data_IF_178859888409
#
_entry.id   IF_178859888409
#
_cell.length_a   1.000
_cell.length_b   1.000
_cell.length_c   1.000
_cell.angle_alpha   90.00
_cell.angle_beta   90.00
_cell.angle_gamma   90.00
#
_symmetry.space_group_name_H-M   'P 1'
#
loop_
_entity.id
_entity.type
_entity.pdbx_description
1 polymer ?
#
# COMPACT_ATOMS: atom_id res chain seq x y z
N UNK A 1 49.83 -65.87 3.54
CA UNK A 1 48.32 -65.46 3.90
C UNK A 1 48.24 -63.84 4.31
N UNK A 2 49.53 -63.77 4.78
CA UNK A 2 50.30 -62.37 5.71
C UNK A 2 49.54 -60.83 4.28
N UNK A 3 49.71 -61.35 3.11
CA UNK A 3 49.37 -59.93 2.21
C UNK A 3 47.81 -60.30 2.08
N UNK A 4 46.86 -61.21 2.25
CA UNK A 4 45.86 -61.36 2.12
C UNK A 4 45.21 -60.33 3.41
N UNK A 5 45.30 -60.53 4.55
CA UNK A 5 44.95 -59.85 5.51
C UNK A 5 45.45 -58.31 5.37
N UNK A 6 46.38 -58.19 4.52
CA UNK A 6 46.68 -56.92 4.85
C UNK A 6 46.18 -56.12 3.63
N UNK A 7 45.48 -57.01 2.51
CA UNK A 7 44.71 -56.00 1.90
C UNK A 7 43.71 -55.96 2.05
N UNK A 8 43.22 -57.09 3.40
CA UNK A 8 41.75 -57.21 3.60
C UNK A 8 41.47 -56.06 4.33
N UNK A 9 42.84 -55.46 5.40
CA UNK A 9 42.26 -54.60 6.20
C UNK A 9 42.58 -53.10 5.52
N UNK A 10 43.11 -52.88 4.23
CA UNK A 10 43.54 -51.73 3.45
C UNK A 10 42.20 -51.30 2.66
N UNK A 11 41.80 -52.88 2.24
CA UNK A 11 40.09 -52.84 1.81
C UNK A 11 39.09 -52.06 2.84
N UNK A 12 39.04 -52.93 3.98
CA UNK A 12 38.03 -52.62 4.95
C UNK A 12 38.30 -50.70 5.70
N UNK A 13 39.07 -50.55 5.38
CA UNK A 13 39.38 -49.53 5.93
C UNK A 13 38.88 -48.13 4.69
N UNK A 14 39.38 -48.40 3.54
CA UNK A 14 38.24 -48.18 2.29
C UNK A 14 37.43 -47.86 2.17
N UNK A 15 36.25 -48.44 2.87
CA UNK A 15 35.09 -49.18 2.54
C UNK A 15 34.62 -48.20 3.97
N UNK A 16 35.25 -48.36 4.62
CA UNK A 16 34.36 -47.83 6.29
C UNK A 16 34.66 -46.08 5.76
N UNK A 17 35.64 -45.58 5.07
CA UNK A 17 35.69 -44.44 4.94
C UNK A 17 34.44 -43.71 3.63
N UNK A 18 34.48 -44.44 2.37
CA UNK A 18 33.64 -44.28 1.42
C UNK A 18 32.40 -44.08 2.18
N UNK A 19 31.85 -45.08 3.55
CA UNK A 19 30.78 -44.93 4.12
C UNK A 19 30.59 -44.27 5.14
N UNK A 20 31.31 -43.78 5.86
CA UNK A 20 31.47 -42.36 5.90
C UNK A 20 31.46 -40.69 5.44
N UNK A 21 31.86 -40.60 4.18
CA UNK A 21 31.81 -39.97 3.45
C UNK A 21 30.44 -39.75 2.81
N UNK A 22 29.40 -41.16 2.50
CA UNK A 22 28.52 -40.99 2.39
C UNK A 22 26.90 -40.62 2.76
N UNK A 23 27.29 -40.98 4.24
CA UNK A 23 26.69 -40.83 5.57
C UNK A 23 26.64 -39.21 5.53
N UNK A 24 27.86 -38.65 5.45
CA UNK A 24 28.29 -36.91 5.67
C UNK A 24 27.67 -36.39 4.21
N UNK A 25 27.34 -36.89 3.03
CA UNK A 25 26.95 -35.52 2.11
C UNK A 25 25.50 -35.84 2.12
N UNK A 26 24.83 -37.11 2.65
CA UNK A 26 23.64 -37.19 3.07
C UNK A 26 22.73 -36.39 4.30
N UNK A 27 23.74 -36.41 5.15
CA UNK A 27 23.34 -35.67 6.48
C UNK A 27 23.51 -34.10 6.04
N UNK A 28 24.27 -33.59 5.39
CA UNK A 28 24.74 -31.88 4.80
C UNK A 28 23.49 -31.68 3.83
N UNK A 29 23.52 -32.45 2.87
CA UNK A 29 21.91 -32.13 1.87
C UNK A 29 20.50 -32.23 3.31
N UNK A 30 20.20 -33.05 3.51
CA UNK A 30 19.23 -33.14 4.30
C UNK A 30 19.26 -31.41 5.74
N UNK A 31 20.72 -31.32 6.01
CA UNK A 31 20.38 -29.99 6.99
C UNK A 31 20.55 -28.52 5.53
N UNK A 32 20.71 -28.50 4.26
CA UNK A 32 20.75 -27.80 3.37
C UNK A 32 19.38 -27.63 3.39
N UNK A 33 18.55 -28.89 3.15
CA UNK A 33 16.94 -28.64 2.70
C UNK A 33 16.06 -28.18 3.78
N UNK A 34 16.39 -28.61 5.58
CA UNK A 34 15.91 -28.26 6.16
C UNK A 34 16.22 -26.67 6.46
N UNK A 35 17.15 -25.93 6.17
CA UNK A 35 17.58 -25.38 6.21
C UNK A 35 16.98 -23.70 5.15
N UNK A 36 16.32 -24.30 3.94
CA UNK A 36 16.15 -23.91 2.73
C UNK A 36 14.72 -23.84 3.40
N UNK A 37 14.12 -24.51 3.61
CA UNK A 37 12.30 -24.98 4.24
C UNK A 37 12.14 -24.33 5.27
N UNK A 38 13.15 -24.07 6.29
CA UNK A 38 12.80 -22.42 7.19
C UNK A 38 12.80 -21.13 6.76
N UNK A 39 13.88 -20.86 6.40
CA UNK A 39 13.46 -19.62 4.88
C UNK A 39 12.39 -19.59 4.51
N UNK A 40 11.72 -20.53 3.82
CA UNK A 40 10.71 -20.49 2.52
C UNK A 40 9.11 -20.43 3.79
N UNK A 41 9.70 -21.28 4.51
CA UNK A 41 8.22 -20.71 5.75
C UNK A 41 8.61 -19.92 6.11
N UNK A 42 9.58 -18.88 7.31
CA UNK A 42 9.50 -17.45 7.10
C UNK A 42 9.26 -16.48 6.03
N UNK A 43 9.62 -16.28 5.02
CA UNK A 43 8.73 -15.85 3.85
C UNK A 43 7.62 -15.79 3.73
N UNK A 44 7.25 -17.25 3.67
CA UNK A 44 5.80 -17.24 3.47
C UNK A 44 4.86 -16.69 4.66
N UNK A 45 5.31 -16.67 5.70
CA UNK A 45 4.93 -15.86 6.89
C UNK A 45 4.51 -14.58 6.91
N UNK A 46 5.78 -13.84 6.34
CA UNK A 46 5.69 -12.75 6.12
C UNK A 46 4.67 -11.94 4.96
N UNK A 47 4.89 -13.04 4.13
CA UNK A 47 3.57 -12.48 2.64
C UNK A 47 2.09 -12.84 3.64
N UNK A 48 1.98 -13.85 4.61
CA UNK A 48 0.92 -14.32 4.98
C UNK A 48 0.24 -12.98 5.54
N UNK A 49 1.10 -12.47 6.69
CA UNK A 49 1.17 -11.32 7.48
C UNK A 49 0.75 -9.96 6.92
N UNK A 50 1.87 -9.33 5.93
CA UNK A 50 1.80 -8.41 5.08
C UNK A 50 0.48 -8.44 4.17
N UNK A 51 -0.56 -9.39 3.57
CA UNK A 51 -1.49 -9.29 2.96
C UNK A 51 -2.66 -9.87 4.34
N UNK A 52 -2.49 -10.24 5.15
CA UNK A 52 -3.03 -9.88 6.47
C UNK A 52 -3.71 -8.07 6.29
N UNK A 53 -3.08 -7.14 6.32
CA UNK A 53 -3.23 -6.07 6.72
C UNK A 53 -4.11 -5.41 5.96
N UNK A 54 -4.32 -6.27 4.09
CA UNK A 54 -4.96 -5.59 3.36
C UNK A 54 -6.42 -6.13 3.03
N UNK A 55 -6.31 -7.67 3.27
CA UNK A 55 -7.19 -8.75 3.12
C UNK A 55 -8.25 -8.43 4.07
N UNK A 56 -8.49 -7.50 5.50
CA UNK A 56 -9.28 -7.24 6.42
C UNK A 56 -10.08 -6.33 5.81
N UNK A 57 -9.97 -5.39 4.63
CA UNK A 57 -10.55 -4.76 3.45
C UNK A 57 -11.12 -5.00 2.34
N UNK A 58 -11.23 -6.58 2.18
CA UNK A 58 -11.58 -7.62 1.20
C UNK A 58 -13.17 -7.93 1.80
N UNK A 59 -14.13 -7.01 1.69
CA UNK A 59 -14.91 -6.70 2.72
C UNK A 59 -16.67 -6.19 1.40
N UNK A 60 -17.90 -6.72 1.44
CA UNK A 60 -18.96 -6.16 0.83
C UNK A 60 -19.82 -4.96 1.56
N UNK A 61 -19.23 -4.45 2.39
CA UNK A 61 -19.77 -3.72 3.02
C UNK A 61 -18.65 -3.20 3.91
N UNK A 62 -18.55 -1.91 3.16
CA UNK A 62 -17.20 -0.70 3.63
C UNK A 62 -17.65 0.36 3.91
N UNK A 63 -17.53 1.05 5.00
CA UNK A 63 -17.59 2.69 4.91
C UNK A 63 -16.23 3.12 4.59
N UNK A 64 -16.78 4.82 4.08
CA UNK A 64 -15.45 5.46 3.76
C UNK A 64 -14.45 5.37 4.34
N UNK A 65 -14.65 5.45 5.51
CA UNK A 65 -13.49 5.36 6.68
C UNK A 65 -12.42 4.30 6.53
N UNK A 66 -12.85 2.60 6.26
CA UNK A 66 -12.28 1.67 5.98
C UNK A 66 -11.43 2.27 4.44
N UNK A 67 -12.12 3.04 3.69
CA UNK A 67 -11.28 2.87 2.63
C UNK A 67 -9.97 4.06 2.38
N UNK A 68 -10.24 4.87 2.94
CA UNK A 68 -8.96 5.92 3.67
C UNK A 68 -8.32 5.85 4.25
N UNK A 69 -8.82 4.51 4.93
CA UNK A 69 -7.50 3.85 5.93
C UNK A 69 -6.43 2.83 5.18
N UNK A 70 -7.51 1.88 4.19
CA UNK A 70 -6.44 1.15 3.52
C UNK A 70 -5.48 2.27 2.40
N UNK A 71 -6.14 2.98 1.79
CA UNK A 71 -5.53 4.35 0.57
C UNK A 71 -4.43 4.85 1.83
N UNK A 72 -4.68 5.20 2.64
CA UNK A 72 -3.46 6.10 3.67
C UNK A 72 -2.35 4.90 4.07
N UNK A 73 -2.46 3.27 4.51
CA UNK A 73 -2.18 2.34 4.54
C UNK A 73 -1.34 1.90 2.96
N UNK A 74 -1.56 2.25 2.16
CA UNK A 74 -0.90 1.95 0.94
C UNK A 74 0.32 2.73 0.78
N UNK A 75 -0.84 3.97 0.75
CA UNK A 75 0.23 5.34 0.44
C UNK A 75 1.36 5.35 1.57
N UNK A 76 1.54 5.36 2.66
CA UNK A 76 2.47 5.31 3.83
C UNK A 76 3.32 4.21 3.02
N UNK A 77 3.24 2.67 2.77
CA UNK A 77 3.82 1.52 2.51
C UNK A 77 4.81 1.91 1.47
N UNK A 78 3.91 2.33 0.53
CA UNK A 78 4.93 2.99 -0.50
C UNK A 78 5.86 4.09 -0.69
N UNK A 79 5.58 4.76 0.15
CA UNK A 79 6.47 6.25 0.58
C UNK A 79 7.77 5.36 1.00
N UNK A 80 7.01 4.43 2.44
CA UNK A 80 8.45 3.99 3.38
C UNK A 80 9.66 3.50 2.49
N UNK A 81 9.15 2.03 2.02
CA UNK A 81 10.32 1.85 0.68
C UNK A 81 10.96 2.60 -0.51
N UNK A 82 10.17 3.43 -0.70
CA UNK A 82 11.42 4.21 -1.80
C UNK A 82 10.82 3.87 -3.64
N UNK A 83 9.63 2.99 -3.59
CA UNK A 83 8.91 2.85 -4.87
C UNK A 83 9.96 2.97 -6.00
N UNK A 84 11.33 2.16 -6.41
CA UNK A 84 12.00 2.01 -7.23
C UNK A 84 11.25 0.63 -8.17
N UNK A 85 11.77 0.43 -9.24
CA UNK A 85 10.69 -0.22 -10.30
C UNK A 85 10.37 -1.50 -9.30
N UNK A 86 9.93 -1.93 -9.69
CA UNK A 86 9.12 -3.78 -9.42
C UNK A 86 9.24 -4.21 -8.29
N UNK A 87 9.32 -3.18 -6.90
CA UNK A 87 9.20 -3.18 -5.47
C UNK A 87 8.08 -4.27 -5.00
N UNK A 88 8.43 -5.83 -4.73
CA UNK A 88 7.58 -6.68 -4.46
C UNK A 88 6.20 -6.16 -3.10
N UNK A 89 6.71 -5.05 -2.66
CA UNK A 89 5.79 -4.07 -1.53
C UNK A 89 4.92 -3.39 -1.85
N UNK A 90 4.80 -2.83 -3.21
CA UNK A 90 4.33 -1.44 -3.67
C UNK A 90 2.65 -2.53 -3.82
N UNK A 91 1.60 -1.58 -2.84
CA UNK A 91 0.51 -1.32 -3.33
C UNK A 91 -0.26 -0.37 -4.43
N UNK A 92 -1.38 -0.65 -5.41
CA UNK A 92 -1.88 -0.23 -5.47
C UNK A 92 -3.58 -0.20 -4.89
N UNK A 93 -4.15 1.18 -4.71
CA UNK A 93 -5.45 0.94 -4.71
C UNK A 93 -6.46 1.88 -5.83
N UNK A 94 -7.53 0.94 -6.39
CA UNK A 94 -8.40 1.63 -7.67
C UNK A 94 -9.48 1.55 -6.64
N UNK A 95 -10.53 2.86 -6.75
CA UNK A 95 -12.02 3.62 -6.48
C UNK A 95 -12.67 3.58 -7.35
N UNK A 96 -14.08 2.86 -7.73
CA UNK A 96 -15.09 3.63 -9.04
C UNK A 96 -16.36 4.35 -8.12
N UNK A 97 -15.64 6.00 -8.29
CA UNK A 97 -17.08 6.81 -7.47
C UNK A 97 -17.91 6.68 -8.37
N UNK A 98 -19.20 6.45 -7.70
CA UNK A 98 -19.99 7.01 -8.53
C UNK A 98 -20.77 8.54 -8.18
N UNK A 99 -19.81 8.87 -6.95
CA UNK A 99 -20.36 10.84 -6.88
C UNK A 99 -19.16 11.60 -6.55
N UNK A 100 -19.66 12.67 -7.16
CA UNK A 100 -18.75 14.03 -6.69
C UNK A 100 -18.12 14.13 -5.49
N UNK A 101 -16.52 14.02 -5.12
CA UNK A 101 -16.06 14.31 -3.59
C UNK A 101 -15.61 15.63 -3.70
N UNK A 102 -15.87 16.92 -3.30
CA UNK A 102 -14.87 18.15 -3.61
C UNK A 102 -14.66 19.11 -2.19
N UNK A 103 -13.71 19.12 -2.29
CA UNK A 103 -13.36 20.45 -1.28
C UNK A 103 -14.55 21.30 -1.52
N UNK A 104 -14.53 21.99 -0.01
CA UNK A 104 -15.57 23.12 0.01
C UNK A 104 -14.69 24.56 0.30
N UNK A 105 -14.85 25.44 0.28
CA UNK A 105 -14.56 26.80 0.58
C UNK A 105 -15.47 27.59 1.51
N UNK A 106 -15.34 27.56 3.27
CA UNK A 106 -15.82 29.12 4.00
C UNK A 106 -15.32 30.38 3.77
N UNK A 107 -15.81 31.52 3.46
CA UNK A 107 -15.02 32.43 3.27
C UNK A 107 -16.14 33.46 4.67
N UNK A 108 -14.75 33.86 5.45
CA UNK A 108 -15.52 34.48 6.86
C UNK A 108 -14.77 36.26 6.24
N UNK A 109 -15.21 36.71 6.73
CA UNK A 109 -14.95 38.79 6.47
C UNK A 109 -14.91 38.90 8.02
N UNK A 110 -13.96 39.76 8.12
CA UNK A 110 -13.36 40.06 9.95
C UNK A 110 -13.56 41.61 9.47
N UNK A 111 -14.15 41.98 8.63
CA UNK A 111 -14.10 43.50 8.46
C UNK A 111 -15.45 44.26 9.35
N UNK A 112 -16.26 43.38 9.55
CA UNK A 112 -17.27 43.64 10.52
C UNK A 112 -17.58 43.22 11.96
N UNK A 113 -18.40 44.13 12.95
CA UNK A 113 -18.38 43.84 14.35
C UNK A 113 -19.03 42.13 14.51
N UNK A 114 -19.86 41.95 13.71
CA UNK A 114 -20.42 40.50 13.36
C UNK A 114 -19.78 39.97 12.05
N UNK A 115 -19.25 38.79 11.96
CA UNK A 115 -18.20 37.96 11.08
C UNK A 115 -19.46 37.83 10.24
N UNK A 116 -19.42 37.90 9.10
CA UNK A 116 -19.85 37.41 7.61
C UNK A 116 -19.22 36.37 7.26
N UNK A 117 -20.10 34.92 7.13
CA UNK A 117 -19.78 33.43 6.62
C UNK A 117 -20.96 33.63 5.17
N UNK A 118 -19.85 33.37 4.32
CA UNK A 118 -21.01 32.38 2.94
C UNK A 118 -19.84 30.74 2.55
N UNK A 119 -20.44 30.07 2.19
CA UNK A 119 -19.73 29.32 0.93
C UNK A 119 -19.41 29.90 -0.23
N UNK A 120 -18.06 29.78 -1.00
CA UNK A 120 -17.47 30.07 -1.87
C UNK A 120 -17.82 28.93 -2.92
N UNK A 121 -18.04 29.49 -4.19
CA UNK A 121 -18.43 27.77 -5.52
C UNK A 121 -16.65 28.48 -6.07
N UNK A 122 -16.52 27.13 -6.26
CA UNK A 122 -15.07 26.72 -7.17
C UNK A 122 -14.49 27.99 -7.36
N UNK A 123 -15.31 28.76 -8.71
CA UNK A 123 -15.35 29.84 -9.63
C UNK A 123 -14.59 31.21 -8.21
N UNK A 124 -15.45 30.91 -7.71
CA UNK A 124 -15.24 32.71 -6.18
C UNK A 124 -13.56 32.00 -5.98
N UNK A 125 -13.18 30.43 -5.00
CA UNK A 125 -12.61 29.94 -4.79
C UNK A 125 -11.17 30.54 -5.30
N UNK A 126 -11.55 30.26 -6.72
CA UNK A 126 -10.11 30.12 -8.13
C UNK A 126 -9.90 31.52 -8.13
N UNK A 127 -11.10 32.59 -8.20
CA UNK A 127 -10.60 34.37 -8.25
C UNK A 127 -9.75 34.51 -6.56
N UNK A 128 -9.69 33.82 -5.82
CA UNK A 128 -9.46 33.54 -4.64
C UNK A 128 -7.73 33.26 -4.52
N UNK A 129 -7.36 32.90 -5.74
CA UNK A 129 -6.46 32.14 -6.04
C UNK A 129 -6.26 30.29 -4.63
N UNK A 130 -7.10 29.53 -4.83
CA UNK A 130 -7.25 28.26 -3.66
C UNK A 130 -7.94 27.44 -5.08
N UNK A 131 -7.23 26.65 -4.86
CA UNK A 131 -7.78 25.44 -6.04
C UNK A 131 -8.66 24.30 -5.23
N UNK A 132 -9.99 24.16 -5.53
CA UNK A 132 -10.80 23.56 -4.83
C UNK A 132 -10.60 21.67 -5.43
N UNK A 133 -9.63 20.61 -4.88
CA UNK A 133 -9.72 19.56 -5.37
C UNK A 133 -11.32 18.55 -5.48
N UNK A 134 -11.22 17.98 -6.27
CA UNK A 134 -12.40 16.93 -6.89
C UNK A 134 -11.98 15.73 -6.62
N UNK A 135 -12.47 14.33 -6.14
CA UNK A 135 -12.39 13.28 -7.12
C UNK A 135 -13.88 12.75 -7.61
N UNK A 136 -13.74 11.80 -8.57
CA UNK A 136 -14.98 11.07 -9.46
C UNK A 136 -14.62 10.38 -10.34
N UNK A 137 -15.12 8.97 -10.45
CA UNK A 137 -15.45 8.21 -11.70
C UNK A 137 -13.95 7.43 -10.96
N UNK A 138 -13.31 6.75 -11.97
CA UNK A 138 -11.94 5.53 -11.59
C UNK A 138 -10.81 6.68 -11.20
N UNK A 139 -10.39 6.15 -9.94
CA UNK A 139 -9.47 6.74 -9.99
C UNK A 139 -8.13 5.45 -9.13
N UNK A 140 -6.94 5.99 -8.88
CA UNK A 140 -6.01 5.16 -8.08
C UNK A 140 -4.53 5.86 -7.57
N UNK A 141 -4.04 5.56 -6.99
CA UNK A 141 -2.98 5.96 -6.15
C UNK A 141 -1.94 5.85 -7.09
N UNK A 142 -2.20 5.05 -8.04
CA UNK A 142 -0.41 4.83 -8.70
C UNK A 142 -0.71 4.56 -9.98
N UNK A 143 0.33 4.02 -10.44
CA UNK A 143 -0.06 3.40 -12.05
C UNK A 143 1.51 2.73 -12.20
N UNK A 144 1.15 1.22 -12.70
CA UNK A 144 2.72 0.85 -13.23
C UNK A 144 2.46 0.80 -14.89
N UNK A 145 3.78 1.62 -15.33
CA UNK A 145 3.80 1.56 -16.75
C UNK A 145 4.92 0.05 -17.20
N UNK A 146 4.44 -0.17 -18.51
CA UNK A 146 5.20 -1.02 -19.31
C UNK A 146 6.67 -2.05 -19.20
N UNK A 147 7.12 -0.57 -18.07
CA UNK A 147 8.68 -1.21 -18.11
C UNK A 147 8.38 -1.40 -16.72
N UNK A 148 7.62 -1.56 -15.93
CA UNK A 148 7.91 -1.77 -14.28
C UNK A 148 7.69 -0.40 -13.32
N UNK A 149 7.85 0.27 -13.97
CA UNK A 149 8.03 1.65 -12.87
C UNK A 149 6.77 1.91 -12.32
N UNK A 150 6.77 2.14 -11.43
CA UNK A 150 6.04 2.69 -10.37
C UNK A 150 5.46 4.13 -10.41
N UNK A 151 4.42 4.71 -10.70
CA UNK A 151 4.25 6.21 -10.98
C UNK A 151 3.48 6.65 -9.95
N UNK A 152 3.72 7.34 -8.94
CA UNK A 152 2.23 7.75 -7.88
C UNK A 152 1.54 8.90 -8.28
N UNK A 153 0.51 8.54 -7.89
CA UNK A 153 -0.31 9.90 -8.16
C UNK A 153 -0.29 10.67 -7.45
N UNK A 154 0.33 11.99 -7.16
CA UNK A 154 0.44 12.66 -6.19
C UNK A 154 -0.81 13.61 -5.94
N UNK A 155 -1.55 14.10 -7.08
CA UNK A 155 -3.23 14.87 -6.82
C UNK A 155 -4.17 14.28 -6.10
N UNK A 156 -4.19 12.40 -6.28
CA UNK A 156 -5.11 11.49 -5.59
C UNK A 156 -4.48 11.49 -4.24
N UNK A 157 -3.34 11.40 -4.11
CA UNK A 157 -2.51 11.23 -2.55
C UNK A 157 -2.70 12.64 -1.76
N UNK A 158 -2.51 13.39 -1.90
CA UNK A 158 -2.72 14.75 -1.72
C UNK A 158 -4.35 15.12 -1.04
N UNK A 159 -5.09 14.24 -2.25
CA UNK A 159 -6.68 14.36 -1.62
C UNK A 159 -6.87 13.62 -0.39
N UNK A 160 -6.50 12.72 -0.38
CA UNK A 160 -6.65 11.62 0.77
C UNK A 160 -5.49 11.89 1.70
N UNK A 161 -4.45 12.51 1.76
CA UNK A 161 -4.09 13.30 3.28
C UNK A 161 -3.98 13.96 3.66
N UNK A 162 -5.49 15.13 2.64
CA UNK A 162 -5.74 16.21 3.32
C UNK A 162 -7.07 15.94 4.17
N UNK A 163 -7.18 15.26 5.14
CA UNK A 163 -8.21 14.79 6.34
C UNK A 163 -9.07 15.91 6.95
N UNK A 164 -8.02 17.27 7.03
CA UNK A 164 -7.87 17.87 8.08
C UNK A 164 -8.49 19.72 7.22
N UNK A 165 -9.15 20.60 7.72
CA UNK A 165 -9.62 21.91 7.19
C UNK A 165 -7.93 22.46 6.90
N UNK A 166 -7.83 23.31 5.52
CA UNK A 166 -6.42 24.08 5.46
C UNK A 166 -7.22 25.06 5.80
N UNK A 167 -6.60 26.67 6.34
CA UNK A 167 -6.73 28.00 6.09
C UNK A 167 -5.92 29.06 5.49
N UNK A 168 -6.28 29.69 4.34
CA UNK A 168 -5.89 30.80 3.94
C UNK A 168 -6.29 32.32 4.81
N UNK A 169 -5.27 32.99 4.97
CA UNK A 169 -5.58 34.24 5.32
C UNK A 169 -4.87 35.71 4.27
N UNK A 170 -6.06 36.72 4.07
CA UNK A 170 -6.35 37.86 3.19
C UNK A 170 -5.78 38.96 3.74
N UNK A 171 -4.83 38.98 4.45
CA UNK A 171 -4.65 40.49 5.22
C UNK A 171 -5.32 41.40 4.88
N UNK A 172 -5.30 41.81 3.37
CA UNK A 172 -5.61 43.16 2.76
C UNK A 172 -7.00 43.72 2.77
N UNK A 173 -7.71 42.20 2.70
CA UNK A 173 -9.32 42.29 2.84
C UNK A 173 -9.94 41.88 4.11
N UNK A 174 -8.80 41.62 4.96
CA UNK A 174 -9.63 40.74 6.49
C UNK A 174 -10.53 39.80 6.64
N UNK A 175 -10.16 38.96 5.46
CA UNK A 175 -10.90 37.84 5.46
C UNK A 175 -9.68 36.75 5.73
N UNK A 176 -10.89 35.71 6.64
CA UNK A 176 -10.14 33.71 5.94
C UNK A 176 -10.81 33.23 5.31
N UNK A 177 -10.25 32.21 4.91
CA UNK A 177 -10.69 31.14 4.46
C UNK A 177 -10.59 29.83 4.50
N UNK A 178 -11.27 29.09 5.13
CA UNK A 178 -11.01 27.73 5.46
C UNK A 178 -11.44 26.85 5.11
N UNK A 179 -11.04 25.66 4.10
CA UNK A 179 -10.94 24.89 3.06
C UNK A 179 -11.28 23.62 3.82
N UNK A 180 -12.44 23.28 3.77
CA UNK A 180 -13.35 21.60 4.33
C UNK A 180 -12.29 21.05 3.12
N UNK A 181 -12.03 19.37 3.83
CA UNK A 181 -11.40 18.33 3.42
C UNK A 181 -12.68 17.72 2.47
N UNK A 182 -12.63 17.15 1.39
CA UNK A 182 -13.60 16.29 0.38
C UNK A 182 -14.10 15.39 0.96
N UNK A 183 -12.76 14.70 1.89
CA UNK A 183 -13.30 13.38 2.35
C UNK A 183 -14.67 13.52 3.64
N UNK A 184 -15.10 14.69 4.25
CA UNK A 184 -15.69 14.77 5.03
C UNK A 184 -17.37 13.80 4.84
N UNK A 185 -17.46 13.89 3.38
CA UNK A 185 -19.22 13.30 2.92
C UNK A 185 -18.56 11.63 2.29
N UNK A 186 -17.00 11.87 1.87
CA UNK A 186 -16.77 10.69 2.05
C UNK A 186 -16.60 9.44 2.85
N UNK A 187 -16.49 9.93 3.66
CA UNK A 187 -16.44 8.91 4.89
C UNK A 187 -17.66 8.15 5.28
N UNK A 188 -18.50 9.17 5.28
CA UNK A 188 -20.21 8.29 5.26
C UNK A 188 -20.65 7.37 4.04
N UNK A 189 -19.59 7.25 2.98
CA UNK A 189 -20.12 6.42 1.99
C UNK A 189 -20.01 5.00 2.35
N UNK A 190 -20.82 4.29 1.34
CA UNK A 190 -20.39 2.84 1.79
C UNK A 190 -19.61 1.99 0.41
N UNK A 191 -18.88 1.40 0.13
CA UNK A 191 -17.63 0.78 -0.83
C UNK A 191 -18.17 -0.67 -0.86
N UNK A 192 -17.47 -1.44 -1.67
CA UNK A 192 -17.51 -2.77 -1.75
C UNK A 192 -16.17 -2.89 -2.35
N UNK A 193 -15.54 -3.86 -1.76
CA UNK A 193 -13.94 -4.10 -2.49
C UNK A 193 -14.63 -5.50 -3.32
N UNK A 194 -14.05 -5.17 -4.52
CA UNK A 194 -14.77 -6.04 -5.90
C UNK A 194 -13.40 -7.09 -6.30
N UNK A 195 -12.37 -6.64 -6.41
CA UNK A 195 -11.00 -7.38 -6.23
C UNK A 195 -9.51 -7.40 -5.59
N UNK A 196 -9.17 -8.17 -5.52
CA UNK A 196 -7.90 -8.12 -4.83
C UNK A 196 -7.07 -8.91 -5.96
N UNK A 197 -5.85 -8.36 -6.15
CA UNK A 197 -5.09 -9.03 -7.08
C UNK A 197 -3.43 -9.08 -6.33
N UNK A 198 -2.57 -10.43 -6.64
CA UNK A 198 -1.77 -10.82 -5.73
C UNK A 198 -0.42 -10.57 -7.23
N UNK A 199 1.33 -10.30 -6.69
CA UNK A 199 2.26 -10.08 -7.72
C UNK A 199 2.47 -11.83 -7.97
N UNK A 200 3.97 -11.72 -8.18
CA UNK A 200 4.41 -13.29 -8.42
C UNK A 200 4.94 -13.48 -6.81
N UNK A 201 5.14 -13.22 -6.21
CA UNK A 201 4.82 -13.45 -5.08
C UNK A 201 4.24 -14.03 -4.22
N UNK A 202 3.35 -13.60 -4.85
CA UNK A 202 1.52 -13.67 -3.98
C UNK A 202 1.28 -12.89 -2.78
N UNK A 203 2.21 -11.58 -2.68
CA UNK A 203 1.66 -9.90 -2.36
C UNK A 203 0.80 -9.69 -2.51
N UNK A 204 -0.16 -9.12 -1.79
CA UNK A 204 -1.40 -8.36 -2.56
C UNK A 204 -0.48 -6.98 -3.15
N UNK A 205 -0.69 -6.41 -4.34
CA UNK A 205 -0.06 -5.62 -4.94
C UNK A 205 -1.82 -4.71 -5.75
N UNK A 206 -2.27 -4.64 -5.83
CA UNK A 206 -3.52 -4.33 -6.27
C UNK A 206 -5.20 -4.54 -5.67
N UNK A 207 -6.07 -3.50 -5.00
CA UNK A 207 -7.27 -3.69 -4.24
C UNK A 207 -8.37 -2.77 -5.31
N UNK A 208 -9.14 -2.93 -5.69
CA UNK A 208 -10.33 -2.67 -6.13
C UNK A 208 -11.46 -2.16 -5.40
N UNK A 209 -12.24 -0.56 -5.41
CA UNK A 209 -13.34 -0.56 -4.49
C UNK A 209 -14.16 0.03 -5.48
N UNK A 210 -15.56 -0.31 -4.97
CA UNK A 210 -16.67 0.45 -5.72
C UNK A 210 -17.41 1.07 -4.78
N UNK A 211 -17.78 2.07 -5.26
CA UNK A 211 -18.83 3.34 -4.21
C UNK A 211 -20.38 2.60 -4.49
N UNK A 212 -21.14 2.07 -3.95
CA UNK A 212 -22.67 1.80 -3.76
C UNK A 212 -23.65 2.79 -4.42
#
# INVERSE_FOLDING_TARGET
MENASKALLMAGGILLAILLLSVGVLAYSKIQTLKTTEAEMAKNDQIKAFNAEYESYNRKLLRGIDVISVVNKAINNNQMQGAINTDPYYVNIEIDLSSKFSQTVEEIDMSEPIYKKRNLSSEDALAQGINVKSIQGKISIGTINELGDIKMNEYIIDFFNNASSDEKEDPIHNKIYIIHSGLKSFKSEVFTCTKVEYNSDGRVYQMTFKQK
#
